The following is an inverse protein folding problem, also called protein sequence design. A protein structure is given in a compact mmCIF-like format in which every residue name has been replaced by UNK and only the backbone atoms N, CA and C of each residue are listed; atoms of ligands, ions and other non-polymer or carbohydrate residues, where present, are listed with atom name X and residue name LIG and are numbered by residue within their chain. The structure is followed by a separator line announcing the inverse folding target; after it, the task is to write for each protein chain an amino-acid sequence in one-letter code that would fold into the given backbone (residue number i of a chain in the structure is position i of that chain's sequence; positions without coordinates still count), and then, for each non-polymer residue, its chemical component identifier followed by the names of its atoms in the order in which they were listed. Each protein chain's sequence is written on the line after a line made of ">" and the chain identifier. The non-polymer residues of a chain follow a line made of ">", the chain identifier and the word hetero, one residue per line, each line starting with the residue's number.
data_IF_672828584907
#
_entry.id   IF_672828584907
#
_cell.length_a   1.000
_cell.length_b   1.000
_cell.length_c   1.000
_cell.angle_alpha   90.00
_cell.angle_beta   90.00
_cell.angle_gamma   90.00
#
_symmetry.space_group_name_H-M   'P 1'
#
loop_
_entity.id
_entity.type
_entity.pdbx_description
1 polymer ?
#
# COMPACT_ATOMS: atom_id res chain seq x y z
N UNK A 1 -23.39 -52.65 -62.00
CA UNK A 1 -21.45 -52.94 -60.67
C UNK A 1 -21.59 -51.59 -60.34
N UNK A 2 -22.31 -51.39 -59.39
CA UNK A 2 -22.86 -50.19 -58.43
C UNK A 2 -22.66 -50.09 -56.91
N UNK A 3 -22.90 -51.08 -56.40
CA UNK A 3 -23.08 -51.38 -54.81
C UNK A 3 -21.58 -50.78 -54.49
N UNK A 4 -20.40 -51.09 -54.75
CA UNK A 4 -19.27 -49.79 -54.24
C UNK A 4 -18.99 -48.90 -54.14
N UNK A 5 -19.73 -48.36 -55.42
CA UNK A 5 -19.81 -46.58 -55.30
C UNK A 5 -21.04 -46.60 -54.92
N UNK A 6 -22.04 -46.55 -54.33
CA UNK A 6 -22.74 -46.29 -53.15
C UNK A 6 -22.43 -46.77 -51.91
N UNK A 7 -21.49 -47.74 -51.79
CA UNK A 7 -21.20 -47.42 -50.45
C UNK A 7 -19.98 -46.73 -50.01
N UNK A 8 -19.05 -46.23 -50.78
CA UNK A 8 -18.54 -45.23 -50.80
C UNK A 8 -19.04 -44.34 -50.73
N UNK A 9 -20.42 -43.93 -51.19
CA UNK A 9 -21.06 -42.29 -50.67
C UNK A 9 -21.56 -42.44 -49.42
N UNK A 10 -22.20 -43.51 -49.05
CA UNK A 10 -22.88 -43.62 -48.07
C UNK A 10 -21.88 -43.42 -46.44
N UNK A 11 -20.50 -44.20 -46.77
CA UNK A 11 -19.55 -43.54 -45.89
C UNK A 11 -19.26 -42.71 -45.75
N UNK A 12 -18.96 -41.53 -47.02
CA UNK A 12 -18.79 -40.40 -47.05
C UNK A 12 -19.66 -39.35 -46.34
N UNK A 13 -20.92 -40.11 -46.09
CA UNK A 13 -22.30 -39.16 -45.68
C UNK A 13 -21.96 -40.08 -44.02
N UNK A 14 -21.59 -40.56 -43.75
CA UNK A 14 -21.93 -41.34 -42.39
C UNK A 14 -20.78 -40.21 -41.52
N UNK A 15 -19.39 -40.21 -41.96
CA UNK A 15 -18.47 -39.92 -41.52
C UNK A 15 -18.74 -38.41 -41.59
N UNK A 16 -19.70 -37.92 -42.29
CA UNK A 16 -19.88 -36.31 -42.30
C UNK A 16 -20.91 -36.22 -41.17
N UNK A 17 -21.56 -36.92 -41.09
CA UNK A 17 -22.70 -37.03 -39.90
C UNK A 17 -22.68 -36.98 -38.55
N UNK A 18 -21.40 -37.78 -38.24
CA UNK A 18 -20.72 -38.26 -37.14
C UNK A 18 -19.94 -37.15 -36.96
N UNK A 19 -19.05 -36.96 -37.67
CA UNK A 19 -18.56 -35.33 -37.30
C UNK A 19 -19.50 -34.65 -36.90
N UNK A 20 -20.69 -33.83 -37.68
CA UNK A 20 -21.48 -33.17 -37.28
C UNK A 20 -21.84 -33.27 -35.56
N UNK A 21 -22.27 -34.64 -35.31
CA UNK A 21 -22.90 -35.02 -34.27
C UNK A 21 -21.72 -34.77 -33.17
N UNK A 22 -21.20 -35.34 -33.39
CA UNK A 22 -19.95 -35.02 -32.23
C UNK A 22 -19.17 -34.12 -31.55
N UNK A 23 -19.38 -32.81 -32.89
CA UNK A 23 -19.10 -31.88 -32.71
C UNK A 23 -20.52 -30.54 -31.76
N UNK A 24 -21.45 -30.87 -32.70
CA UNK A 24 -22.84 -30.45 -31.53
C UNK A 24 -22.83 -31.39 -29.77
N UNK A 25 -22.57 -32.27 -29.70
CA UNK A 25 -22.08 -32.69 -28.23
C UNK A 25 -21.52 -32.17 -27.68
N UNK A 26 -20.49 -31.87 -28.31
CA UNK A 26 -19.01 -31.27 -27.72
C UNK A 26 -19.19 -29.79 -27.62
N UNK A 27 -19.96 -28.63 -28.38
CA UNK A 27 -20.38 -27.44 -27.68
C UNK A 27 -21.47 -27.54 -27.10
N UNK A 28 -22.44 -28.39 -27.13
CA UNK A 28 -23.41 -28.39 -26.10
C UNK A 28 -22.64 -28.80 -24.83
N UNK A 29 -21.82 -29.35 -24.51
CA UNK A 29 -20.65 -29.39 -23.21
C UNK A 29 -20.12 -28.56 -22.90
N UNK A 30 -20.28 -27.19 -23.56
CA UNK A 30 -19.15 -26.15 -23.67
C UNK A 30 -18.03 -26.20 -24.22
N UNK A 31 -17.23 -27.08 -24.28
CA UNK A 31 -16.09 -27.39 -25.12
C UNK A 31 -15.97 -26.32 -26.90
N UNK A 32 -15.86 -25.50 -26.21
CA UNK A 32 -16.04 -24.21 -27.34
C UNK A 32 -14.50 -24.41 -28.09
N UNK A 33 -13.21 -24.77 -27.62
CA UNK A 33 -11.77 -24.92 -27.84
C UNK A 33 -11.71 -26.11 -29.19
N UNK A 34 -13.33 -26.83 -29.38
CA UNK A 34 -12.71 -28.08 -30.59
C UNK A 34 -12.68 -27.25 -32.03
N UNK A 35 -12.01 -27.35 -32.38
CA UNK A 35 -11.85 -27.16 -33.60
C UNK A 35 -13.34 -27.37 -34.78
N UNK A 36 -14.07 -26.25 -35.38
CA UNK A 36 -15.09 -26.76 -35.93
C UNK A 36 -15.14 -27.47 -36.99
N UNK A 37 -15.87 -29.05 -37.03
CA UNK A 37 -15.95 -29.66 -38.55
C UNK A 37 -16.82 -29.29 -39.53
N UNK A 38 -17.73 -28.30 -39.10
CA UNK A 38 -18.80 -28.33 -40.82
C UNK A 38 -17.73 -27.75 -42.08
N UNK A 39 -16.99 -26.59 -41.81
CA UNK A 39 -15.54 -26.55 -43.42
C UNK A 39 -15.24 -28.12 -43.96
N UNK A 40 -15.04 -29.25 -43.15
CA UNK A 40 -14.53 -30.62 -43.68
C UNK A 40 -16.19 -31.24 -44.35
N UNK A 41 -17.18 -30.92 -43.31
CA UNK A 41 -18.36 -31.51 -43.93
C UNK A 41 -18.66 -31.22 -45.07
N UNK A 42 -18.75 -29.76 -45.04
CA UNK A 42 -19.33 -29.27 -47.23
C UNK A 42 -18.33 -29.57 -47.67
N UNK A 43 -16.98 -30.09 -47.54
CA UNK A 43 -16.04 -30.45 -48.50
C UNK A 43 -16.46 -32.08 -48.95
N UNK A 44 -16.78 -32.68 -48.19
CA UNK A 44 -17.21 -33.82 -48.49
C UNK A 44 -18.84 -33.87 -48.93
N UNK A 45 -19.70 -33.11 -48.41
CA UNK A 45 -20.60 -33.09 -49.40
C UNK A 45 -20.77 -32.30 -51.23
N UNK A 46 -19.60 -31.52 -50.91
CA UNK A 46 -19.35 -30.94 -52.56
C UNK A 46 -18.33 -32.21 -53.21
N UNK A 47 -17.79 -33.25 -52.22
CA UNK A 47 -17.47 -34.11 -53.32
C UNK A 47 -17.87 -35.21 -53.84
N UNK A 48 -18.96 -35.08 -53.19
CA UNK A 48 -20.05 -36.10 -53.48
C UNK A 48 -20.27 -35.86 -54.09
N UNK A 49 -21.31 -34.48 -54.47
CA UNK A 49 -22.01 -34.19 -55.37
C UNK A 49 -21.44 -34.10 -56.98
N UNK A 50 -20.12 -33.83 -57.17
CA UNK A 50 -19.21 -33.39 -57.92
C UNK A 50 -19.02 -34.87 -58.40
N UNK A 51 -19.10 -36.15 -57.84
CA UNK A 51 -18.95 -37.17 -57.92
C UNK A 51 -20.14 -37.61 -58.53
N UNK A 52 -21.49 -37.19 -58.71
CA UNK A 52 -22.71 -37.65 -58.82
C UNK A 52 -23.11 -36.92 -60.62
N UNK A 53 -22.30 -35.64 -60.36
CA UNK A 53 -22.70 -34.97 -61.53
C UNK A 53 -21.65 -35.40 -62.92
N UNK A 54 -19.96 -35.76 -62.20
CA UNK A 54 -19.53 -36.60 -63.81
C UNK A 54 -19.96 -38.05 -64.07
N UNK A 55 -20.86 -38.82 -63.17
CA UNK A 55 -21.46 -40.09 -63.17
C UNK A 55 -22.79 -39.81 -64.41
N UNK A 56 -23.21 -38.30 -64.89
CA UNK A 56 -24.73 -38.07 -65.38
C UNK A 56 -25.78 -38.01 -64.38
N UNK A 57 -25.84 -38.20 -63.03
CA UNK A 57 -26.90 -38.37 -62.14
C UNK A 57 -26.88 -36.97 -61.61
N UNK A 58 -27.72 -36.34 -62.56
CA UNK A 58 -27.88 -34.51 -62.17
C UNK A 58 -29.11 -34.49 -60.92
N UNK A 59 -30.11 -34.99 -60.90
CA UNK A 59 -31.01 -34.71 -60.03
C UNK A 59 -30.59 -35.13 -58.72
N UNK A 60 -30.10 -36.53 -58.53
CA UNK A 60 -29.17 -37.00 -56.99
C UNK A 60 -28.02 -36.16 -56.72
N UNK A 61 -27.37 -35.22 -57.27
CA UNK A 61 -26.82 -34.59 -56.92
C UNK A 61 -27.11 -32.89 -56.26
N UNK A 62 -28.46 -33.01 -57.07
CA UNK A 62 -29.30 -31.68 -56.51
C UNK A 62 -29.57 -32.02 -55.07
N UNK A 63 -29.69 -33.01 -54.81
CA UNK A 63 -30.29 -32.76 -53.40
C UNK A 63 -29.50 -32.45 -52.21
N UNK A 64 -27.94 -33.29 -52.27
CA UNK A 64 -26.68 -32.30 -51.92
C UNK A 64 -26.56 -30.67 -51.68
N UNK A 65 -27.03 -30.22 -52.28
CA UNK A 65 -27.06 -28.70 -52.33
C UNK A 65 -27.51 -28.14 -51.16
N UNK A 66 -28.48 -28.46 -51.02
CA UNK A 66 -29.70 -28.43 -49.60
C UNK A 66 -28.61 -28.82 -48.36
N UNK A 67 -28.21 -29.58 -48.40
CA UNK A 67 -27.10 -30.37 -47.00
C UNK A 67 -25.96 -29.18 -47.38
N UNK A 68 -25.01 -28.94 -48.18
CA UNK A 68 -24.46 -27.98 -48.29
C UNK A 68 -24.73 -26.82 -47.83
N UNK A 69 -25.78 -26.34 -48.17
CA UNK A 69 -26.55 -24.81 -47.53
C UNK A 69 -25.91 -25.01 -45.98
N UNK A 70 -26.92 -26.07 -45.79
CA UNK A 70 -27.43 -26.36 -44.52
C UNK A 70 -25.88 -26.41 -43.82
N UNK A 71 -24.80 -26.77 -44.02
CA UNK A 71 -23.76 -26.48 -42.78
C UNK A 71 -23.12 -25.46 -43.32
N UNK A 72 -23.37 -24.92 -44.25
CA UNK A 72 -22.77 -23.52 -44.23
C UNK A 72 -23.13 -22.68 -43.50
N UNK A 73 -24.51 -22.62 -43.22
CA UNK A 73 -25.51 -21.60 -42.43
C UNK A 73 -25.09 -22.16 -40.57
N UNK A 74 -24.98 -23.71 -40.46
CA UNK A 74 -24.06 -23.89 -39.33
C UNK A 74 -22.90 -23.20 -38.89
N UNK A 75 -22.09 -23.18 -40.14
CA UNK A 75 -20.62 -22.72 -39.94
C UNK A 75 -20.75 -21.43 -39.44
N UNK A 76 -21.57 -20.34 -40.33
CA UNK A 76 -21.64 -19.03 -39.73
C UNK A 76 -22.36 -18.56 -38.20
N UNK A 77 -23.23 -19.48 -38.13
CA UNK A 77 -23.97 -19.68 -36.66
C UNK A 77 -22.32 -19.70 -35.51
N UNK A 78 -21.90 -21.07 -35.63
CA UNK A 78 -20.74 -20.77 -35.22
C UNK A 78 -19.42 -20.18 -35.09
N UNK A 79 -19.57 -19.18 -36.06
CA UNK A 79 -18.37 -18.45 -36.14
C UNK A 79 -18.91 -17.04 -35.17
N UNK A 80 -20.02 -17.07 -35.19
CA UNK A 80 -20.95 -15.23 -34.27
C UNK A 80 -20.81 -16.20 -32.74
N UNK A 81 -21.30 -17.00 -32.83
CA UNK A 81 -21.17 -17.55 -31.59
C UNK A 81 -19.72 -17.78 -30.38
N UNK A 82 -18.37 -17.61 -31.45
CA UNK A 82 -17.29 -17.32 -30.87
C UNK A 82 -16.82 -16.05 -30.81
N UNK A 83 -17.28 -15.35 -31.79
CA UNK A 83 -16.87 -13.98 -31.48
C UNK A 83 -17.78 -13.61 -30.27
N UNK A 84 -18.48 -13.88 -29.76
CA UNK A 84 -19.63 -13.56 -29.04
C UNK A 84 -19.02 -13.73 -27.78
N UNK A 85 -18.32 -15.34 -27.52
CA UNK A 85 -17.79 -15.55 -26.16
C UNK A 85 -15.99 -14.85 -26.19
N UNK A 86 -15.19 -14.76 -27.53
CA UNK A 86 -14.06 -13.66 -27.36
C UNK A 86 -14.98 -12.91 -26.51
N UNK A 87 -15.23 -11.63 -27.47
CA UNK A 87 -15.95 -10.52 -26.44
C UNK A 87 -16.17 -10.70 -25.04
N UNK A 88 -17.05 -11.75 -25.01
CA UNK A 88 -17.14 -11.69 -23.14
C UNK A 88 -15.75 -12.17 -22.56
N UNK A 89 -15.30 -12.61 -22.77
CA UNK A 89 -13.24 -13.02 -21.89
C UNK A 89 -12.97 -11.72 -21.99
N UNK A 90 -12.85 -11.01 -23.31
CA UNK A 90 -11.98 -9.05 -23.09
C UNK A 90 -12.95 -8.70 -22.21
N UNK A 91 -14.09 -8.46 -22.02
CA UNK A 91 -14.44 -7.61 -21.52
C UNK A 91 -14.58 -7.60 -19.76
N UNK A 92 -14.40 -9.56 -19.60
CA UNK A 92 -14.36 -9.51 -18.30
C UNK A 92 -12.99 -9.59 -17.75
N UNK A 93 -12.15 -9.54 -18.44
CA UNK A 93 -10.53 -9.36 -18.34
C UNK A 93 -10.44 -7.47 -17.77
N UNK A 94 -10.83 -6.89 -19.07
CA UNK A 94 -11.23 -5.60 -18.70
C UNK A 94 -11.82 -4.90 -17.81
N UNK A 95 -12.97 -5.87 -17.03
CA UNK A 95 -13.69 -5.72 -15.31
C UNK A 95 -12.37 -5.50 -14.52
N UNK A 96 -11.64 -6.68 -14.87
CA UNK A 96 -10.74 -7.28 -13.51
C UNK A 96 -10.07 -6.51 -13.41
N UNK A 97 -8.93 -6.40 -14.77
CA UNK A 97 -8.14 -5.24 -14.68
C UNK A 97 -8.40 -3.72 -13.66
N UNK A 98 -9.72 -3.18 -14.32
CA UNK A 98 -10.24 -2.16 -13.42
C UNK A 98 -10.63 -2.34 -11.61
N UNK A 99 -10.93 -3.35 -11.62
CA UNK A 99 -11.04 -3.54 -9.96
C UNK A 99 -9.61 -3.48 -9.30
N UNK A 100 -8.83 -4.41 -9.97
CA UNK A 100 -7.35 -3.97 -9.72
C UNK A 100 -6.63 -2.67 -9.24
N UNK A 101 -6.93 -2.18 -10.47
CA UNK A 101 -6.45 -0.46 -10.27
C UNK A 101 -7.05 0.21 -9.32
N UNK A 102 -8.23 -0.10 -8.97
CA UNK A 102 -9.31 1.15 -7.44
C UNK A 102 -8.27 0.10 -6.09
N UNK A 103 -8.08 -1.03 -6.57
CA UNK A 103 -7.78 -1.71 -5.16
C UNK A 103 -6.28 -1.00 -5.03
N UNK A 104 -5.41 -0.79 -5.87
CA UNK A 104 -4.12 -0.26 -5.45
C UNK A 104 -4.19 1.21 -4.98
N UNK A 105 -5.87 1.92 -5.88
CA UNK A 105 -5.54 3.61 -5.15
C UNK A 105 -6.21 3.41 -3.95
N UNK A 106 -7.35 2.34 -3.27
CA UNK A 106 -7.47 2.34 -2.05
C UNK A 106 -6.41 2.35 -0.81
N UNK A 107 -5.41 0.68 -1.29
CA UNK A 107 -4.35 0.88 -0.53
C UNK A 107 -3.31 1.96 -0.46
N UNK A 108 -3.10 2.90 -1.56
CA UNK A 108 -2.26 3.87 -1.74
C UNK A 108 -2.88 5.47 -0.88
N UNK A 109 -4.59 5.29 -0.73
CA UNK A 109 -4.76 6.23 -0.06
C UNK A 109 -4.53 6.01 1.73
N UNK A 110 -4.39 5.20 2.21
CA UNK A 110 -4.94 4.17 3.47
C UNK A 110 -3.20 4.52 3.96
N UNK A 111 -2.60 3.74 2.96
CA UNK A 111 -0.73 4.36 3.50
C UNK A 111 -0.68 5.87 3.65
N UNK A 112 -1.17 7.02 2.37
CA UNK A 112 -0.92 8.17 2.91
C UNK A 112 -1.27 8.29 4.12
N UNK A 113 -2.82 8.21 4.81
CA UNK A 113 -3.56 8.49 5.76
C UNK A 113 -2.55 8.06 7.23
N UNK A 114 -2.08 6.80 7.10
CA UNK A 114 -1.47 6.40 8.55
C UNK A 114 0.06 7.10 8.22
N UNK A 115 0.48 7.36 7.61
CA UNK A 115 1.66 7.97 7.48
C UNK A 115 1.73 10.03 7.99
N UNK A 116 0.38 10.13 7.59
CA UNK A 116 0.25 11.59 8.36
C UNK A 116 -0.02 11.79 9.54
N UNK A 117 -0.97 10.31 9.97
CA UNK A 117 -0.99 10.27 11.41
C UNK A 117 0.32 9.95 12.18
N UNK A 118 1.00 9.36 11.48
CA UNK A 118 2.40 8.72 12.47
C UNK A 118 2.89 10.17 12.84
N UNK A 119 3.41 10.71 11.59
CA UNK A 119 3.83 12.63 11.65
C UNK A 119 3.45 13.02 12.42
N UNK A 120 2.00 13.15 13.12
CA UNK A 120 0.92 13.93 13.67
C UNK A 120 1.68 13.95 15.28
N UNK A 121 1.56 12.27 15.45
CA UNK A 121 1.49 11.75 16.80
C UNK A 121 3.40 12.01 17.49
N UNK A 122 4.46 11.88 16.31
CA UNK A 122 5.54 12.43 16.58
C UNK A 122 5.95 13.83 17.41
N UNK A 123 5.20 14.40 16.13
CA UNK A 123 5.02 15.72 16.11
C UNK A 123 4.59 15.98 17.88
N UNK A 124 3.30 15.72 19.01
CA UNK A 124 2.76 15.67 19.26
C UNK A 124 3.92 15.62 20.38
N UNK A 125 4.26 13.89 20.72
CA UNK A 125 5.59 13.90 21.67
C UNK A 125 6.54 14.51 21.62
N UNK A 126 7.24 14.86 20.37
CA UNK A 126 8.50 15.87 20.79
C UNK A 126 7.73 17.17 21.39
N UNK A 127 6.81 17.73 21.27
CA UNK A 127 6.07 18.77 22.18
C UNK A 127 6.23 18.34 23.23
N UNK A 128 5.60 17.29 23.44
CA UNK A 128 5.07 16.88 25.07
C UNK A 128 6.45 17.32 26.06
N UNK A 129 7.31 16.41 25.34
CA UNK A 129 8.44 16.09 26.07
C UNK A 129 9.54 17.36 25.87
N UNK A 130 9.51 18.20 25.30
CA UNK A 130 9.79 19.69 25.52
C UNK A 130 9.18 20.92 26.35
N UNK A 131 7.47 20.25 26.68
CA UNK A 131 7.08 21.08 27.92
C UNK A 131 7.54 20.08 29.56
N UNK A 132 7.08 19.09 29.28
CA UNK A 132 7.95 18.26 30.57
C UNK A 132 9.30 19.06 31.03
N UNK A 133 10.28 18.92 30.23
CA UNK A 133 11.73 19.82 30.26
C UNK A 133 11.37 20.73 30.92
N UNK A 134 10.98 21.98 30.20
CA UNK A 134 10.90 23.11 30.57
C UNK A 134 10.18 22.95 31.84
N UNK A 135 9.36 22.20 32.21
CA UNK A 135 8.99 22.40 34.02
C UNK A 135 10.00 21.93 34.67
N UNK A 136 10.52 20.88 34.35
CA UNK A 136 12.11 20.49 35.44
C UNK A 136 12.79 21.71 35.37
N UNK A 137 12.98 22.43 34.38
CA UNK A 137 13.92 23.34 34.13
C UNK A 137 13.54 24.48 35.26
N UNK A 138 12.57 24.51 35.55
CA UNK A 138 11.95 25.94 35.76
C UNK A 138 11.67 25.74 37.46
N UNK A 139 11.41 24.30 37.73
CA UNK A 139 11.24 23.49 39.43
C UNK A 139 12.80 23.57 39.45
N UNK A 140 13.65 23.53 38.83
CA UNK A 140 15.10 23.53 39.35
C UNK A 140 16.31 24.95 39.77
N UNK A 141 15.34 25.54 38.71
CA UNK A 141 15.48 27.44 38.95
C UNK A 141 15.26 27.69 40.49
N UNK A 142 13.68 27.34 40.22
CA UNK A 142 12.73 28.11 41.43
C UNK A 142 13.12 27.52 42.85
N UNK A 143 13.73 25.98 42.85
CA UNK A 143 14.76 25.28 43.96
C UNK A 143 16.12 25.96 44.21
N UNK A 144 16.89 26.24 43.59
CA UNK A 144 17.91 26.98 43.17
C UNK A 144 17.82 28.63 44.26
N UNK A 145 16.49 29.47 43.72
CA UNK A 145 16.12 31.01 44.33
C UNK A 145 15.68 31.07 46.02
N UNK A 146 14.94 29.27 45.72
CA UNK A 146 14.53 29.21 47.15
C UNK A 146 15.88 29.30 48.28
N UNK A 147 16.90 28.25 47.74
CA UNK A 147 17.79 27.77 48.54
C UNK A 147 18.73 29.22 48.81
N UNK A 148 18.91 29.82 47.85
CA UNK A 148 19.28 31.09 48.22
C UNK A 148 19.06 32.06 49.13
N UNK A 149 17.22 32.56 48.78
CA UNK A 149 16.22 33.09 50.06
C UNK A 149 16.59 32.50 51.48
N UNK A 150 16.82 31.12 52.06
CA UNK A 150 16.74 30.50 52.77
C UNK A 150 17.60 30.94 53.79
N UNK A 151 18.96 30.86 53.03
CA UNK A 151 20.61 31.15 53.63
C UNK A 151 20.29 32.54 53.71
N UNK A 152 20.29 33.56 53.06
CA UNK A 152 19.81 35.03 53.37
C UNK A 152 19.22 35.06 54.57
N UNK A 153 18.29 34.45 54.79
CA UNK A 153 17.59 34.67 56.01
C UNK A 153 18.53 34.37 57.19
N UNK A 154 18.96 33.04 57.31
CA UNK A 154 19.32 32.13 58.04
C UNK A 154 20.73 33.37 58.74
N UNK A 155 21.52 33.40 58.01
CA UNK A 155 22.66 34.55 58.23
C UNK A 155 22.21 35.74 58.76
N UNK A 156 21.45 36.37 58.53
CA UNK A 156 20.67 37.41 59.25
C UNK A 156 20.01 37.19 60.60
N UNK A 157 19.54 35.90 60.98
CA UNK A 157 19.63 35.54 62.20
C UNK A 157 20.48 34.62 63.32
N UNK A 158 21.52 34.66 62.36
CA UNK A 158 22.48 33.47 63.12
C UNK A 158 23.64 33.71 62.51
N UNK A 159 24.70 33.42 63.43
CA UNK A 159 26.34 33.24 63.26
C UNK A 159 26.37 32.85 61.99
N UNK A 160 27.06 33.30 60.97
CA UNK A 160 27.41 32.31 60.11
C UNK A 160 28.81 30.99 59.73
N UNK A 161 29.50 30.63 60.35
CA UNK A 161 30.58 29.93 60.86
C UNK A 161 29.88 28.81 61.27
N UNK A 162 28.67 28.45 61.28
CA UNK A 162 27.83 27.10 62.07
C UNK A 162 26.86 26.69 60.84
N UNK A 163 26.90 27.67 59.77
CA UNK A 163 26.08 27.61 58.37
C UNK A 163 26.62 26.94 56.79
N UNK A 164 25.96 25.73 56.54
CA UNK A 164 26.65 25.40 55.16
C UNK A 164 26.15 26.73 53.82
N UNK A 165 27.17 26.52 53.03
CA UNK A 165 27.01 28.06 52.50
C UNK A 165 26.26 27.07 50.90
N UNK A 166 24.77 27.59 50.32
CA UNK A 166 24.49 27.20 49.34
C UNK A 166 24.71 26.89 47.98
N UNK A 167 25.48 28.23 47.96
CA UNK A 167 25.68 28.79 46.79
C UNK A 167 26.58 28.07 45.71
N UNK A 168 27.37 26.86 46.25
CA UNK A 168 28.21 26.35 45.50
C UNK A 168 27.31 25.40 44.46
N UNK A 169 26.32 24.91 45.16
CA UNK A 169 24.90 23.82 45.07
C UNK A 169 24.22 24.68 43.89
N UNK A 170 23.61 25.80 44.26
CA UNK A 170 22.89 26.89 43.47
C UNK A 170 23.81 26.71 41.98
N UNK A 171 25.06 27.58 41.67
CA UNK A 171 25.80 27.79 40.92
C UNK A 171 25.89 26.57 40.11
N UNK A 172 26.15 25.67 40.72
CA UNK A 172 25.94 23.93 40.06
C UNK A 172 24.58 23.37 39.26
N UNK A 173 23.15 23.94 39.91
CA UNK A 173 21.87 24.00 39.32
C UNK A 173 21.68 24.58 38.29
N UNK A 174 22.35 26.18 38.33
CA UNK A 174 22.49 27.00 37.19
C UNK A 174 22.64 25.96 35.69
N UNK A 175 24.23 26.00 36.11
CA UNK A 175 25.00 25.25 34.96
C UNK A 175 24.18 24.59 34.46
N UNK A 176 23.60 23.27 35.16
CA UNK A 176 22.99 22.07 35.09
C UNK A 176 21.89 22.56 33.68
N UNK A 177 20.98 23.47 34.42
CA UNK A 177 19.50 24.03 33.94
C UNK A 177 20.14 24.64 32.35
N UNK A 178 21.36 25.55 32.59
CA UNK A 178 22.02 26.39 31.35
C UNK A 178 22.37 24.93 30.00
N UNK A 179 22.64 23.86 30.72
CA UNK A 179 22.83 23.08 29.63
C UNK A 179 20.95 22.53 29.20
N UNK A 180 20.44 21.97 29.84
CA UNK A 180 19.14 21.75 29.43
C UNK A 180 18.26 22.79 29.01
N UNK A 181 18.66 23.84 29.26
CA UNK A 181 18.09 24.87 28.16
C UNK A 181 18.78 25.03 26.49
N UNK A 182 20.07 24.46 26.43
CA UNK A 182 20.22 24.44 25.17
C UNK A 182 20.28 23.12 24.51
N UNK A 183 20.15 22.06 25.31
CA UNK A 183 19.69 21.03 24.60
C UNK A 183 18.17 21.11 24.13
N UNK A 184 16.99 22.04 24.85
CA UNK A 184 15.75 22.04 24.11
C UNK A 184 15.90 23.10 22.77
N UNK A 185 17.15 23.60 23.04
CA UNK A 185 16.60 24.80 21.79
C UNK A 185 16.74 26.11 22.58
N UNK A 186 16.42 26.25 23.32
CA UNK A 186 16.34 27.86 23.94
C UNK A 186 17.07 28.18 24.51
N UNK A 187 18.52 29.05 23.44
CA UNK A 187 19.39 29.41 23.33
C UNK A 187 19.50 30.43 24.13
N UNK A 188 18.61 31.67 23.88
CA UNK A 188 18.48 32.70 24.94
C UNK A 188 18.18 33.06 26.23
N UNK A 189 17.23 31.79 27.34
CA UNK A 189 17.33 31.49 28.01
C UNK A 189 18.23 31.07 28.79
N UNK A 190 19.24 29.93 28.01
CA UNK A 190 20.54 29.44 28.53
C UNK A 190 21.40 30.19 28.72
N UNK A 191 21.92 31.64 27.43
CA UNK A 191 22.37 33.05 27.69
C UNK A 191 22.42 33.83 28.95
N UNK A 192 21.21 33.94 29.18
CA UNK A 192 20.68 35.10 30.68
C UNK A 192 21.11 34.11 31.46
N UNK A 193 21.15 32.97 32.09
CA UNK A 193 21.85 32.30 33.44
C UNK A 193 23.23 32.53 33.33
N UNK A 194 23.95 33.10 32.49
CA UNK A 194 25.51 33.00 32.58
C UNK A 194 25.13 34.17 33.46
N UNK A 195 24.47 35.07 33.42
CA UNK A 195 24.82 36.48 34.41
C UNK A 195 24.28 36.19 35.92
N UNK A 196 23.38 34.91 35.79
CA UNK A 196 23.12 34.32 37.23
C UNK A 196 24.00 33.59 38.07
N UNK A 197 24.47 32.79 37.15
CA UNK A 197 25.87 31.80 37.21
C UNK A 197 27.00 33.11 37.72
N UNK A 198 27.08 34.30 37.47
CA UNK A 198 28.45 35.17 37.63
C UNK A 198 27.69 35.60 39.32
N UNK A 199 26.43 35.81 39.09
CA UNK A 199 25.96 36.41 40.82
C UNK A 199 26.29 35.82 41.41
N UNK A 200 25.95 34.24 41.43
CA UNK A 200 25.32 33.76 42.64
C UNK A 200 27.25 33.21 43.18
N UNK A 201 28.11 33.37 41.34
CA UNK A 201 29.81 33.16 42.38
C UNK A 201 30.52 34.63 43.32
N UNK A 202 30.00 35.67 42.63
CA UNK A 202 30.11 36.72 43.05
C UNK A 202 29.71 36.53 44.95
N UNK A 203 28.70 36.14 44.95
CA UNK A 203 27.51 35.82 46.58
C UNK A 203 28.84 34.83 47.32
N UNK A 204 29.37 34.05 46.27
CA UNK A 204 30.04 32.48 47.49
C UNK A 204 31.49 33.47 47.52
N UNK A 205 32.12 34.07 46.49
CA UNK A 205 33.15 34.61 47.32
C UNK A 205 33.04 35.79 48.41
N UNK A 206 32.25 36.33 48.45
CA UNK A 206 31.81 37.47 49.21
C UNK A 206 31.55 36.36 50.88
N UNK A 207 31.13 35.79 51.17
CA UNK A 207 30.60 34.89 51.74
C UNK A 207 31.78 34.17 52.47
N UNK A 208 32.76 34.01 51.69
CA UNK A 208 34.20 33.41 52.05
C UNK A 208 34.73 34.33 52.59
N UNK A 209 35.25 35.46 52.33
CA UNK A 209 35.31 36.38 53.43
C UNK A 209 35.02 37.18 54.28
N UNK A 210 34.04 36.77 54.56
CA UNK A 210 32.81 36.79 55.90
C UNK A 210 33.21 35.74 56.88
N UNK A 211 33.32 34.75 56.34
CA UNK A 211 34.40 33.91 56.99
C UNK A 211 34.99 34.15 57.70
N UNK A 212 36.22 33.96 57.09
CA UNK A 212 37.65 34.56 57.11
C UNK A 212 37.84 35.47 58.13
N UNK A 213 36.87 36.94 58.02
CA UNK A 213 37.17 37.46 59.14
C UNK A 213 36.40 37.35 60.77
N UNK A 214 35.19 36.37 60.32
CA UNK A 214 34.51 35.78 61.43
C UNK A 214 35.17 34.89 62.65
N UNK A 215 36.36 34.04 61.42
CA UNK A 215 37.24 32.99 62.26
C UNK A 215 38.25 34.02 63.29
N UNK A 216 38.25 35.33 62.39
CA UNK A 216 39.84 35.84 63.05
C UNK A 216 39.38 36.40 64.33
N UNK A 217 38.18 36.83 64.59
CA UNK A 217 37.55 37.93 65.87
C UNK A 217 37.36 36.98 66.99
#
# INVERSE_FOLDING_TARGET
>A
MDEKFENQIAQKIDNAEKMARDYELAIKKSKYETKCPYPKIIKIYEGIRQILINYGWNEQAMIYNEQIKFYHEKLEKDKKLREIEAQKVQKQKEFEELHKIKEIDTIRAVILSLNKEEEILDFEAKKKEKVEESEEIFNMISNAERMAKEYEQEIKMSSIIHLDCPYEKIIEIYKEVKKRFENIGWKEESRKLIDSIRYYNDKLEKDKRLREIEERK
#
